data_IF_652103911058
#
_entry.id   IF_652103911058
#
_cell.length_a   1.000
_cell.length_b   1.000
_cell.length_c   1.000
_cell.angle_alpha   90.00
_cell.angle_beta   90.00
_cell.angle_gamma   90.00
#
_symmetry.space_group_name_H-M   'P 1'
#
loop_
_entity.id
_entity.type
_entity.pdbx_description
1 polymer ?
#
# COMPACT_ATOMS: atom_id res chain seq x y z
N UNK A 1 44.73 -8.19 25.47
CA UNK A 1 43.86 -8.86 26.54
C UNK A 1 42.56 -7.71 25.51
N UNK A 2 41.71 -7.67 24.39
CA UNK A 2 40.95 -7.46 23.79
C UNK A 2 39.82 -7.68 24.22
N UNK A 3 39.29 -6.90 25.47
CA UNK A 3 37.58 -6.71 26.02
C UNK A 3 36.60 -6.91 24.32
N UNK A 4 35.37 -7.75 24.04
CA UNK A 4 34.76 -7.84 23.38
C UNK A 4 33.45 -6.59 23.27
N UNK A 5 33.73 -5.78 22.93
CA UNK A 5 32.98 -4.70 22.55
C UNK A 5 31.14 -5.08 22.28
N UNK A 6 30.65 -5.25 23.52
CA UNK A 6 28.92 -5.66 23.11
C UNK A 6 28.24 -4.71 22.60
N UNK A 7 28.09 -4.73 20.87
CA UNK A 7 27.01 -3.64 20.54
C UNK A 7 25.43 -2.90 21.47
N UNK A 8 26.02 -1.63 21.95
CA UNK A 8 24.27 -1.13 22.39
C UNK A 8 23.14 -1.51 20.91
N UNK A 9 22.15 -1.48 21.38
CA UNK A 9 20.88 -1.67 20.27
C UNK A 9 20.97 -0.58 19.85
N UNK A 10 21.56 -0.95 18.25
CA UNK A 10 20.69 0.25 17.82
C UNK A 10 19.35 0.64 17.32
N UNK A 11 18.75 2.15 17.62
CA UNK A 11 17.37 2.40 17.43
C UNK A 11 16.77 1.89 15.96
N UNK A 12 16.18 1.22 15.62
CA UNK A 12 15.81 0.70 14.63
C UNK A 12 15.86 2.04 13.66
N UNK A 13 16.69 1.86 12.40
CA UNK A 13 16.49 2.84 11.70
C UNK A 13 15.37 2.95 10.47
N UNK A 14 14.84 1.81 10.15
CA UNK A 14 13.92 1.36 9.06
C UNK A 14 12.66 1.28 9.75
N UNK A 15 11.33 0.96 8.93
CA UNK A 15 10.04 0.63 9.38
C UNK A 15 10.16 -0.84 9.29
N UNK A 16 10.84 -1.50 8.66
CA UNK A 16 10.56 -3.11 8.54
C UNK A 16 11.53 -3.69 10.53
N UNK A 17 12.43 -2.94 9.99
CA UNK A 17 13.44 -3.04 11.82
C UNK A 17 12.30 -2.87 12.76
N UNK A 18 11.40 -1.93 12.73
CA UNK A 18 10.46 -1.31 13.48
C UNK A 18 9.30 -1.85 13.95
N UNK A 19 8.44 -2.99 12.53
CA UNK A 19 7.76 -3.88 12.62
C UNK A 19 8.26 -5.41 13.51
N UNK A 20 9.14 -5.55 12.87
CA UNK A 20 10.15 -7.06 13.63
C UNK A 20 10.51 -6.36 14.78
N UNK A 21 11.06 -5.77 15.14
CA UNK A 21 11.32 -4.91 16.90
C UNK A 21 9.42 -5.20 17.68
N UNK A 22 8.82 -4.94 17.14
CA UNK A 22 7.37 -4.85 17.58
C UNK A 22 7.36 -5.86 18.07
N UNK A 23 6.89 -7.17 16.96
CA UNK A 23 6.76 -8.37 17.16
C UNK A 23 7.70 -9.30 18.25
N UNK A 24 9.02 -8.95 18.27
CA UNK A 24 9.87 -9.38 19.30
C UNK A 24 9.30 -9.46 21.01
N UNK A 25 9.05 -7.68 20.30
CA UNK A 25 8.92 -7.65 22.18
C UNK A 25 6.90 -7.75 22.49
N UNK A 26 6.47 -8.25 21.76
CA UNK A 26 5.22 -8.63 22.09
C UNK A 26 5.77 -10.20 22.19
N UNK A 27 6.14 -10.86 21.92
CA UNK A 27 6.57 -12.58 22.45
C UNK A 27 7.35 -12.22 23.43
N UNK A 28 8.04 -11.51 24.37
CA UNK A 28 8.56 -11.23 25.56
C UNK A 28 7.69 -10.71 26.29
N UNK A 29 7.12 -12.18 27.60
CA UNK A 29 6.54 -11.94 28.58
C UNK A 29 6.65 -10.46 29.38
N UNK A 30 8.12 -10.49 30.44
CA UNK A 30 8.36 -9.37 30.56
C UNK A 30 7.75 -7.81 30.41
N UNK A 31 8.02 -7.79 29.37
CA UNK A 31 8.18 -6.49 28.23
C UNK A 31 6.49 -6.37 28.78
N UNK A 32 6.07 -7.39 27.81
CA UNK A 32 4.28 -7.61 27.57
C UNK A 32 3.13 -7.15 29.38
N UNK A 33 3.92 -7.52 30.07
CA UNK A 33 3.52 -7.67 31.56
C UNK A 33 3.59 -5.90 31.93
N UNK A 34 4.49 -5.43 31.98
CA UNK A 34 4.91 -4.16 31.92
C UNK A 34 4.28 -3.27 30.94
N UNK A 35 4.14 -3.53 30.34
CA UNK A 35 3.21 -2.41 29.17
C UNK A 35 1.41 -2.61 29.87
N UNK A 36 1.34 -4.30 29.85
CA UNK A 36 -0.13 -4.04 30.37
C UNK A 36 -0.62 -3.61 31.67
N UNK A 37 0.52 -3.41 32.94
CA UNK A 37 0.43 -2.87 34.00
C UNK A 37 0.40 -1.29 33.44
N UNK A 38 0.98 -1.05 32.84
CA UNK A 38 0.57 1.19 32.10
C UNK A 38 2.06 0.92 32.19
N UNK A 39 3.43 0.34 31.99
CA UNK A 39 4.66 0.99 32.11
C UNK A 39 5.23 2.04 31.24
N UNK A 40 5.14 3.41 31.71
CA UNK A 40 5.66 4.24 30.72
C UNK A 40 7.10 3.87 29.90
N UNK A 41 7.85 3.61 30.64
CA UNK A 41 8.78 3.18 29.36
C UNK A 41 8.28 2.42 28.16
N UNK A 42 7.78 0.96 28.49
CA UNK A 42 6.80 0.24 27.45
C UNK A 42 6.15 0.85 26.58
N UNK A 43 5.15 2.13 27.03
CA UNK A 43 4.67 2.49 26.34
C UNK A 43 4.74 3.73 25.76
N UNK A 44 6.11 3.96 26.02
CA UNK A 44 6.90 4.76 25.31
C UNK A 44 7.83 4.44 24.11
N UNK A 45 8.49 2.90 24.44
CA UNK A 45 8.91 2.08 23.38
C UNK A 45 8.12 1.90 22.04
N UNK A 46 6.80 1.49 22.65
CA UNK A 46 5.54 1.10 21.93
C UNK A 46 5.30 1.92 20.29
N UNK A 47 4.85 3.47 21.90
CA UNK A 47 4.34 4.57 20.37
C UNK A 47 5.35 4.68 19.31
N UNK A 48 7.03 4.77 20.46
CA UNK A 48 8.14 5.09 19.07
C UNK A 48 8.46 4.71 17.77
N UNK A 49 8.40 3.22 18.54
CA UNK A 49 8.45 1.94 17.31
C UNK A 49 7.24 1.96 15.97
N UNK A 50 5.91 2.49 16.95
CA UNK A 50 4.76 2.02 16.53
C UNK A 50 4.81 3.61 15.05
N UNK A 51 5.48 4.35 15.65
CA UNK A 51 5.05 5.76 14.75
C UNK A 51 6.39 5.70 13.39
N UNK A 52 7.78 4.63 14.20
CA UNK A 52 8.64 4.38 12.81
C UNK A 52 8.03 3.63 11.83
N UNK A 53 7.26 2.57 12.45
CA UNK A 53 6.22 1.40 11.79
C UNK A 53 5.45 2.08 10.91
N UNK A 54 4.54 2.93 11.23
CA UNK A 54 3.77 3.92 10.29
C UNK A 54 4.01 4.72 9.24
N UNK A 55 5.80 4.87 9.58
CA UNK A 55 6.65 5.39 8.15
C UNK A 55 7.00 4.74 7.25
N UNK A 56 6.56 3.13 7.39
CA UNK A 56 6.42 2.49 6.54
C UNK A 56 5.81 3.26 5.21
N UNK A 57 6.16 3.32 3.79
CA UNK A 57 5.97 3.43 2.55
C UNK A 57 4.75 2.07 3.11
N UNK A 58 3.47 2.41 2.98
CA UNK A 58 2.57 1.69 2.77
C UNK A 58 2.51 1.43 1.29
N UNK A 59 2.70 1.59 0.32
CA UNK A 59 2.47 1.58 -1.13
C UNK A 59 4.16 0.59 -1.18
N UNK A 60 4.93 0.53 -0.94
CA UNK A 60 5.76 -0.39 -0.81
C UNK A 60 5.64 -1.73 -0.11
N UNK A 61 5.10 -1.59 0.80
CA UNK A 61 4.23 -3.16 1.78
C UNK A 61 3.03 -3.49 1.04
N UNK A 62 2.33 -2.55 0.33
CA UNK A 62 1.39 -3.02 -0.77
C UNK A 62 1.80 -3.59 -2.03
N UNK A 63 2.75 -3.17 -2.60
CA UNK A 63 3.37 -3.64 -3.86
C UNK A 63 4.41 -4.62 -3.25
N UNK A 64 4.81 -5.21 -2.40
CA UNK A 64 5.39 -6.19 -1.55
C UNK A 64 4.55 -7.64 -1.49
N UNK A 65 3.12 -7.16 -1.44
CA UNK A 65 2.09 -7.92 -0.76
C UNK A 65 2.38 -8.28 0.67
N UNK A 66 2.98 -7.19 1.35
CA UNK A 66 3.10 -7.87 3.04
C UNK A 66 2.52 -6.97 3.59
N UNK A 67 1.25 -7.82 4.49
CA UNK A 67 0.49 -7.29 5.54
C UNK A 67 1.49 -7.86 6.92
N UNK A 68 1.17 -6.85 8.03
CA UNK A 68 1.82 -7.00 9.28
C UNK A 68 0.66 -7.68 9.57
N UNK A 69 0.69 -8.30 10.95
CA UNK A 69 -0.29 -8.92 11.64
C UNK A 69 -1.43 -7.97 12.17
N UNK A 70 -0.98 -6.42 12.40
CA UNK A 70 -1.37 -5.51 13.31
C UNK A 70 -1.83 -4.52 11.42
N UNK A 71 -1.82 -4.54 10.63
CA UNK A 71 -2.25 -3.67 9.19
C UNK A 71 -3.55 -3.01 9.75
N UNK A 72 -3.22 -1.34 9.52
CA UNK A 72 -4.62 -1.03 9.28
C UNK A 72 -5.49 -1.31 7.61
N UNK A 73 -6.42 -0.56 8.04
CA UNK A 73 -7.79 -0.98 6.90
C UNK A 73 -7.37 -0.75 5.32
N UNK A 74 -5.90 0.85 5.70
CA UNK A 74 -5.87 1.52 4.21
C UNK A 74 -4.82 0.24 3.65
N UNK A 75 -3.96 -0.22 4.51
CA UNK A 75 -2.85 -0.82 3.83
C UNK A 75 -3.39 -2.24 3.48
N UNK A 76 -4.35 -2.66 3.99
CA UNK A 76 -5.44 -4.41 3.21
C UNK A 76 -5.51 -3.60 2.11
N UNK A 77 -6.25 -2.32 2.11
CA UNK A 77 -7.53 -2.12 0.48
C UNK A 77 -6.02 -1.94 -0.41
N UNK A 78 -4.87 -1.23 -0.03
CA UNK A 78 -3.88 -0.76 -1.04
C UNK A 78 -3.31 -2.38 -1.50
N UNK A 79 -3.08 -3.42 -0.42
CA UNK A 79 -2.63 -4.95 -1.06
C UNK A 79 -3.39 -5.63 -1.68
N UNK A 80 -4.86 -5.21 -1.36
CA UNK A 80 -5.56 -5.63 -2.46
C UNK A 80 -6.04 -5.29 -3.50
N UNK A 81 -5.91 -3.53 -4.01
CA UNK A 81 -5.90 -3.44 -5.06
C UNK A 81 -3.84 -3.87 -5.64
N UNK A 82 -3.31 -3.06 -4.82
CA UNK A 82 -2.29 -3.89 -6.06
C UNK A 82 -2.36 -5.40 -6.65
N UNK A 83 -2.71 -6.48 -5.82
CA UNK A 83 -2.95 -7.83 -6.52
C UNK A 83 -3.95 -7.68 -7.38
N UNK A 84 -5.32 -6.90 -7.38
CA UNK A 84 -5.98 -6.97 -8.89
C UNK A 84 -5.44 -6.31 -9.55
N UNK A 85 -4.77 -5.21 -9.74
CA UNK A 85 -4.11 -4.16 -10.19
C UNK A 85 -2.70 -5.61 -11.42
N UNK A 86 -2.07 -6.26 -10.77
CA UNK A 86 -1.06 -6.62 -11.15
C UNK A 86 -1.94 -8.34 -11.65
N UNK A 87 -2.77 -8.78 -11.13
CA UNK A 87 -3.83 -9.84 -12.14
C UNK A 87 -3.75 -8.99 -13.34
N UNK A 88 -5.02 -8.08 -13.58
CA UNK A 88 -4.88 -7.12 -13.95
C UNK A 88 -3.89 -6.64 -15.22
N UNK A 89 -2.52 -7.19 -15.26
CA UNK A 89 -1.46 -7.00 -15.98
C UNK A 89 -0.82 -5.56 -16.36
N UNK A 90 -1.48 -5.00 -14.99
CA UNK A 90 -0.87 -3.47 -15.12
C UNK A 90 0.87 -3.61 -15.00
N UNK A 91 1.47 -2.53 -14.97
CA UNK A 91 3.12 -2.32 -14.43
C UNK A 91 3.00 -1.80 -13.01
N UNK A 92 4.19 -2.56 -12.77
CA UNK A 92 4.14 -2.06 -11.17
C UNK A 92 4.68 -0.94 -11.34
N UNK A 93 4.98 0.19 -12.22
CA UNK A 93 5.15 1.54 -11.98
C UNK A 93 3.34 1.85 -11.69
N UNK A 94 2.88 1.76 -12.77
CA UNK A 94 1.49 2.01 -12.48
C UNK A 94 0.78 1.68 -11.59
N UNK A 95 1.20 0.47 -11.05
CA UNK A 95 0.42 0.10 -9.54
C UNK A 95 0.69 1.33 -8.37
N UNK A 96 2.26 1.46 -8.60
CA UNK A 96 2.84 2.23 -7.69
C UNK A 96 2.10 3.28 -7.63
N UNK A 97 2.11 4.35 -9.05
CA UNK A 97 1.45 5.79 -9.01
C UNK A 97 -0.15 5.42 -8.61
N UNK A 98 -0.52 4.28 -8.68
CA UNK A 98 -2.75 4.41 -8.46
C UNK A 98 -2.33 4.69 -6.82
N UNK A 99 -1.33 3.53 -6.30
CA UNK A 99 -1.77 3.14 -4.83
C UNK A 99 -1.03 4.78 -3.76
N UNK A 100 -0.44 5.62 -4.92
CA UNK A 100 0.08 6.91 -4.01
C UNK A 100 -0.80 8.21 -4.58
N UNK A 101 -1.89 7.48 -5.40
CA UNK A 101 -2.99 8.47 -5.46
C UNK A 101 -2.20 10.08 -6.86
N UNK A 102 -1.69 9.51 -7.82
CA UNK A 102 -1.10 10.65 -8.52
C UNK A 102 -2.31 10.88 -9.31
N UNK A 103 -2.23 12.32 -9.40
CA UNK A 103 -3.52 13.06 -9.57
C UNK A 103 -3.08 12.84 -11.45
N UNK A 104 -4.47 12.40 -12.19
CA UNK A 104 -4.64 12.73 -13.82
C UNK A 104 -4.58 13.52 -13.76
N UNK A 105 -3.79 13.89 -15.18
CA UNK A 105 -4.16 15.65 -15.95
C UNK A 105 -5.70 15.16 -16.83
N UNK A 106 -5.77 16.14 -17.01
CA UNK A 106 -7.39 16.78 -17.82
C UNK A 106 -7.52 15.77 -18.86
N UNK A 107 -6.09 15.81 -19.29
CA UNK A 107 -6.27 15.53 -21.13
C UNK A 107 -6.01 13.71 -20.91
N UNK A 108 -6.04 13.13 -19.64
CA UNK A 108 -5.46 11.37 -19.36
C UNK A 108 -7.23 11.41 -18.80
N UNK A 109 -7.67 12.06 -18.14
CA UNK A 109 -9.16 11.84 -17.92
C UNK A 109 -10.05 12.00 -19.46
N UNK A 110 -9.83 12.87 -20.30
CA UNK A 110 -10.88 13.29 -21.63
C UNK A 110 -10.33 12.04 -22.20
N UNK A 111 -9.48 11.56 -22.16
CA UNK A 111 -8.82 10.14 -22.92
C UNK A 111 -9.52 9.06 -22.13
N UNK A 112 -9.66 8.86 -21.35
CA UNK A 112 -10.20 8.02 -20.75
C UNK A 112 -11.86 7.58 -20.86
N UNK A 113 -12.38 8.65 -20.88
CA UNK A 113 -13.76 9.18 -20.93
C UNK A 113 -14.23 8.86 -22.09
N UNK A 114 -13.74 9.23 -23.09
CA UNK A 114 -13.56 9.14 -24.76
C UNK A 114 -13.57 7.54 -25.07
N UNK A 115 -12.73 7.05 -24.28
CA UNK A 115 -11.94 5.43 -25.09
C UNK A 115 -13.28 4.57 -24.00
N UNK A 116 -13.52 4.90 -22.90
CA UNK A 116 -14.86 3.72 -22.45
C UNK A 116 -16.14 4.46 -22.97
N UNK A 117 -16.61 5.78 -23.41
CA UNK A 117 -17.79 5.86 -24.19
C UNK A 117 -17.36 5.15 -25.27
N UNK A 118 -16.74 5.27 -26.33
CA UNK A 118 -16.47 4.35 -27.73
C UNK A 118 -16.25 2.87 -27.29
N UNK A 119 -15.96 2.52 -26.48
CA UNK A 119 -15.49 0.90 -26.19
C UNK A 119 -17.17 0.54 -25.10
N UNK A 120 -17.96 1.27 -25.01
CA UNK A 120 -19.74 0.80 -24.18
C UNK A 120 -20.43 1.43 -25.15
N UNK A 121 -20.17 1.96 -26.36
CA UNK A 121 -20.85 2.04 -27.70
C UNK A 121 -20.69 0.82 -28.46
N UNK A 122 -19.55 0.15 -28.32
CA UNK A 122 -19.26 -1.22 -29.61
C UNK A 122 -20.02 -2.14 -28.14
N UNK A 123 -21.04 -2.83 -29.46
CA UNK A 123 -21.69 -4.40 -28.97
C UNK A 123 -20.81 -5.44 -29.31
N UNK A 124 -19.69 -5.75 -29.80
CA UNK A 124 -19.32 -6.69 -29.81
C UNK A 124 -18.46 -6.55 -28.59
N UNK A 125 -17.53 -5.31 -28.25
CA UNK A 125 -16.70 -5.20 -27.08
C UNK A 125 -17.76 -5.49 -25.95
N UNK A 126 -18.49 -4.77 -25.75
CA UNK A 126 -19.62 -5.46 -24.46
C UNK A 126 -20.08 -6.78 -24.50
N UNK A 127 -20.41 -7.56 -25.49
CA UNK A 127 -20.52 -8.88 -25.43
C UNK A 127 -19.64 -9.47 -25.18
N UNK A 128 -18.23 -9.45 -25.10
CA UNK A 128 -16.57 -9.64 -25.01
C UNK A 128 -16.66 -9.50 -23.18
N UNK A 129 -16.47 -8.54 -22.80
CA UNK A 129 -16.72 -8.29 -21.32
C UNK A 129 -17.56 -8.50 -20.66
N UNK A 130 -18.73 -9.10 -20.92
CA UNK A 130 -20.00 -9.65 -20.28
C UNK A 130 -20.22 -11.28 -20.42
N UNK A 131 -18.70 -11.34 -21.12
CA UNK A 131 -18.46 -13.14 -21.14
C UNK A 131 -17.60 -13.64 -20.87
N UNK A 132 -16.78 -12.07 -19.85
CA UNK A 132 -15.77 -12.46 -18.87
C UNK A 132 -14.47 -12.34 -19.19
N UNK A 133 -14.22 -11.92 -20.86
CA UNK A 133 -12.89 -11.55 -21.40
C UNK A 133 -12.49 -10.59 -20.74
N UNK A 134 -10.58 -11.37 -20.23
CA UNK A 134 -10.17 -10.79 -19.42
C UNK A 134 -9.56 -9.29 -20.24
N UNK A 135 -9.03 -9.51 -21.01
CA UNK A 135 -8.66 -8.46 -22.09
C UNK A 135 -9.39 -7.38 -22.07
N UNK A 136 -11.00 -7.29 -22.18
CA UNK A 136 -12.05 -6.45 -21.98
C UNK A 136 -12.50 -5.47 -20.66
N UNK A 137 -11.82 -6.70 -19.50
CA UNK A 137 -12.44 -6.41 -18.36
C UNK A 137 -11.10 -5.51 -17.78
N UNK A 138 -9.71 -5.65 -18.34
CA UNK A 138 -8.39 -5.10 -17.99
C UNK A 138 -8.32 -3.71 -18.23
N UNK A 139 -9.22 -3.45 -20.08
CA UNK A 139 -9.12 -1.92 -20.10
C UNK A 139 -10.09 -1.26 -19.84
N UNK A 140 -11.35 -1.91 -19.55
CA UNK A 140 -12.28 -1.24 -18.70
C UNK A 140 -11.53 -1.06 -17.14
N UNK A 141 -11.16 -1.69 -15.92
CA UNK A 141 -10.55 -1.43 -15.00
C UNK A 141 -9.50 0.00 -15.23
N UNK A 142 -8.57 -0.45 -16.53
CA UNK A 142 -7.40 0.76 -16.65
C UNK A 142 -8.47 2.35 -16.80
N UNK A 143 -9.64 2.21 -17.65
CA UNK A 143 -10.24 3.06 -18.09
C UNK A 143 -11.03 3.74 -16.32
N UNK A 144 -11.19 2.98 -15.47
CA UNK A 144 -12.24 3.29 -14.36
C UNK A 144 -10.96 4.08 -13.48
N UNK A 145 -9.61 3.29 -12.92
CA UNK A 145 -8.64 3.78 -12.53
C UNK A 145 -8.28 4.93 -12.71
N UNK A 146 -7.88 5.47 -13.97
CA UNK A 146 -7.79 6.98 -14.33
C UNK A 146 -8.98 7.78 -13.78
N UNK A 147 -10.29 7.59 -14.29
CA UNK A 147 -11.42 8.23 -14.28
C UNK A 147 -11.41 8.65 -12.64
N UNK A 148 -10.96 7.80 -11.45
CA UNK A 148 -11.11 7.86 -10.15
C UNK A 148 -9.80 8.80 -9.78
N UNK A 149 -9.28 8.80 -10.23
CA UNK A 149 -7.83 10.06 -9.66
C UNK A 149 -8.47 11.04 -9.41
N UNK A 150 -7.53 11.50 -8.85
CA UNK A 150 -8.27 12.80 -8.21
C UNK A 150 -7.12 14.13 -9.37
N UNK A 151 -7.74 15.47 -10.15
CA UNK A 151 -7.73 16.22 -10.75
C UNK A 151 -6.58 16.77 -10.40
N UNK A 152 -5.20 16.57 -11.69
CA UNK A 152 -3.98 17.60 -11.07
C UNK A 152 -4.84 18.89 -11.42
N UNK A 153 -4.86 19.23 -10.31
CA UNK A 153 -5.03 20.96 -9.84
C UNK A 153 -3.82 21.41 -10.61
N UNK A 154 -3.85 22.27 -11.24
CA UNK A 154 -3.30 23.38 -11.47
C UNK A 154 -2.53 24.15 -10.66
N UNK A 155 -1.42 24.05 -9.46
CA UNK A 155 -1.21 25.12 -8.65
C UNK A 155 -1.45 26.31 -9.51
N UNK A 156 -2.27 27.33 -9.04
CA UNK A 156 -2.26 28.67 -9.34
C UNK A 156 -1.26 29.14 -8.23
#
# INVERSE_FOLDING_TARGET
MTEPVVPTPALPATPAEAVTRLDQLKSDPKWRDGFLAGGPAQVREFQDLHEIAAKADDVGAAMAGVLPEMSSSDLRAMVGTASLLKDAGFTPLSIQETLEGRPASQAEIDMATKWKADHMSNPDWVKRLMSGDVEAKRHLLVANVILSSPLKTEQA
#
